data_IF_871378092903
#
_entry.id   IF_871378092903
#
_cell.length_a   1.000
_cell.length_b   1.000
_cell.length_c   1.000
_cell.angle_alpha   90.00
_cell.angle_beta   90.00
_cell.angle_gamma   90.00
#
_symmetry.space_group_name_H-M   'P 1'
#
loop_
_entity.id
_entity.type
_entity.pdbx_description
1 polymer ?
#
# COMPACT_ATOMS: atom_id res chain seq x y z
N UNK A 1 -37.92 14.03 13.92
CA UNK A 1 -37.17 13.65 15.15
C UNK A 1 -36.30 12.18 14.58
N UNK A 2 -37.29 11.30 14.18
CA UNK A 2 -37.10 10.16 13.84
C UNK A 2 -36.01 9.95 12.06
N UNK A 3 -37.17 11.24 11.78
CA UNK A 3 -36.93 11.18 9.92
C UNK A 3 -35.20 12.32 10.58
N UNK A 4 -34.89 13.04 11.66
CA UNK A 4 -34.14 13.67 11.58
C UNK A 4 -32.89 12.30 11.85
N UNK A 5 -32.91 10.97 12.24
CA UNK A 5 -31.99 10.72 12.78
C UNK A 5 -31.91 9.30 11.26
N UNK A 6 -32.76 9.20 10.81
CA UNK A 6 -32.53 8.72 8.97
C UNK A 6 -31.59 9.67 8.21
N UNK A 7 -32.14 10.45 8.46
CA UNK A 7 -31.43 11.78 7.20
C UNK A 7 -29.75 11.73 8.18
N UNK A 8 -29.77 11.51 9.50
CA UNK A 8 -28.08 11.50 9.80
C UNK A 8 -27.33 10.29 9.51
N UNK A 9 -28.44 9.57 9.34
CA UNK A 9 -27.72 8.08 9.62
C UNK A 9 -27.23 7.82 7.57
N UNK A 10 -28.01 8.11 6.87
CA UNK A 10 -28.20 8.15 5.48
C UNK A 10 -26.93 9.10 4.94
N UNK A 11 -26.40 10.54 5.49
CA UNK A 11 -25.95 11.44 5.37
C UNK A 11 -24.05 10.87 5.92
N UNK A 12 -24.16 10.03 7.08
CA UNK A 12 -22.83 9.35 7.03
C UNK A 12 -22.25 8.60 6.57
N UNK A 13 -23.41 7.22 6.44
CA UNK A 13 -23.21 6.00 4.99
C UNK A 13 -22.42 6.88 4.35
N UNK A 14 -23.47 7.93 3.35
CA UNK A 14 -22.44 8.51 2.17
C UNK A 14 -21.63 8.48 2.33
N UNK A 15 -20.67 9.46 3.51
CA UNK A 15 -19.55 9.62 3.44
C UNK A 15 -18.61 8.66 3.63
N UNK A 16 -19.21 7.89 4.52
CA UNK A 16 -18.62 6.38 4.57
C UNK A 16 -18.21 6.20 3.18
N UNK A 17 -19.13 5.72 1.95
CA UNK A 17 -18.85 5.21 0.54
C UNK A 17 -18.00 6.14 -0.01
N UNK A 18 -18.44 7.13 0.33
CA UNK A 18 -17.46 8.09 -0.58
C UNK A 18 -16.08 7.93 -0.22
N UNK A 19 -15.45 7.83 1.00
CA UNK A 19 -14.30 7.56 1.87
C UNK A 19 -13.53 6.18 1.77
N UNK A 20 -14.31 5.36 1.50
CA UNK A 20 -14.22 4.30 1.05
C UNK A 20 -13.42 4.20 -0.54
N UNK A 21 -14.20 4.85 -1.35
CA UNK A 21 -14.01 5.27 -2.72
C UNK A 21 -12.85 5.96 -3.17
N UNK A 22 -12.54 6.54 -2.27
CA UNK A 22 -10.94 7.36 -2.08
C UNK A 22 -9.98 6.62 -1.50
N UNK A 23 -10.30 5.75 -0.34
CA UNK A 23 -8.88 4.85 -0.28
C UNK A 23 -8.51 3.98 -1.08
N UNK A 24 -9.51 3.79 -2.06
CA UNK A 24 -9.37 2.05 -2.96
C UNK A 24 -8.51 2.79 -4.18
N UNK A 25 -8.67 4.05 -4.53
CA UNK A 25 -8.05 5.05 -5.78
C UNK A 25 -6.56 5.13 -5.41
N UNK A 26 -6.29 5.64 -4.18
CA UNK A 26 -5.34 5.89 -3.06
C UNK A 26 -4.50 4.36 -2.92
N UNK A 27 -5.58 3.43 -2.64
CA UNK A 27 -4.66 2.04 -3.19
C UNK A 27 -3.73 1.46 -4.36
N UNK A 28 -4.82 2.13 -5.60
CA UNK A 28 -4.57 1.98 -6.84
C UNK A 28 -3.10 2.70 -6.76
N UNK A 29 -3.31 3.56 -6.69
CA UNK A 29 -2.03 4.98 -6.87
C UNK A 29 -0.94 4.50 -5.85
N UNK A 30 -0.75 4.18 -4.87
CA UNK A 30 -0.19 3.73 -4.26
C UNK A 30 1.11 2.06 -4.81
N UNK A 31 0.11 1.04 -5.08
CA UNK A 31 0.20 0.13 -6.26
C UNK A 31 1.68 0.69 -7.39
N UNK A 32 0.99 1.28 -8.33
CA UNK A 32 1.40 2.10 -9.45
C UNK A 32 2.74 2.91 -9.24
N UNK A 33 3.16 3.46 -8.07
CA UNK A 33 4.02 4.32 -7.60
C UNK A 33 5.05 3.03 -6.97
N UNK A 34 4.70 2.44 -6.12
CA UNK A 34 5.58 1.29 -6.16
C UNK A 34 5.89 0.72 -7.24
N UNK A 35 5.17 0.40 -8.34
CA UNK A 35 5.74 -0.35 -8.99
C UNK A 35 6.75 0.47 -10.22
N UNK A 36 6.63 2.01 -10.29
CA UNK A 36 7.66 2.76 -10.97
C UNK A 36 8.85 3.16 -10.14
N UNK A 37 8.34 2.73 -8.90
CA UNK A 37 9.83 2.95 -8.15
C UNK A 37 10.76 1.98 -7.82
N UNK A 38 10.47 1.06 -7.83
CA UNK A 38 10.99 -0.99 -8.13
C UNK A 38 11.98 -0.81 -9.51
N UNK A 39 11.08 -0.33 -10.47
CA UNK A 39 11.61 -0.49 -11.90
C UNK A 39 13.01 0.90 -11.86
N UNK A 40 12.50 1.63 -11.74
CA UNK A 40 13.58 2.49 -11.62
C UNK A 40 14.82 2.39 -10.82
N UNK A 41 14.35 2.01 -9.44
CA UNK A 41 15.99 1.04 -8.37
C UNK A 41 16.53 0.23 -9.10
N UNK A 42 15.79 -0.68 -9.87
CA UNK A 42 16.40 -1.68 -10.53
C UNK A 42 17.23 -1.36 -11.53
N UNK A 43 16.57 -0.45 -12.78
CA UNK A 43 17.14 0.09 -13.61
C UNK A 43 18.71 0.85 -13.43
N UNK A 44 18.69 1.65 -12.24
CA UNK A 44 19.55 2.10 -11.32
C UNK A 44 20.32 1.71 -11.24
N UNK A 45 20.37 0.34 -10.44
CA UNK A 45 21.19 -0.31 -9.64
C UNK A 45 21.68 -1.08 -10.91
N UNK A 46 21.51 -1.39 -11.58
CA UNK A 46 22.51 -2.13 -13.06
C UNK A 46 23.06 -1.20 -13.45
N UNK A 47 22.63 -0.39 -13.93
CA UNK A 47 23.55 0.73 -14.47
C UNK A 47 24.52 1.08 -13.92
N UNK A 48 24.35 1.86 -13.03
CA UNK A 48 25.47 2.02 -11.66
C UNK A 48 26.93 1.13 -11.72
N UNK A 49 26.33 -0.62 -11.65
CA UNK A 49 27.12 -1.93 -11.52
C UNK A 49 28.00 -1.69 -12.79
N UNK A 50 27.04 -1.91 -14.04
CA UNK A 50 27.58 -2.26 -15.56
C UNK A 50 28.78 -0.78 -15.66
N UNK A 51 28.27 0.21 -15.40
CA UNK A 51 29.35 1.74 -14.98
C UNK A 51 30.26 1.44 -14.59
N UNK A 52 30.35 0.89 -13.48
CA UNK A 52 31.31 0.57 -11.85
C UNK A 52 32.30 -0.40 -12.38
N UNK A 53 32.09 -1.62 -13.25
CA UNK A 53 33.00 -2.46 -13.90
C UNK A 53 32.63 -2.49 -15.23
N UNK A 54 33.19 -1.91 -15.80
CA UNK A 54 33.36 -1.53 -17.23
C UNK A 54 33.91 -2.62 -18.05
N UNK A 55 34.99 -3.08 -17.44
CA UNK A 55 35.99 -4.31 -18.13
C UNK A 55 34.99 -5.45 -18.14
N UNK A 56 34.32 -6.20 -17.64
CA UNK A 56 33.65 -6.96 -17.23
C UNK A 56 32.32 -6.71 -18.86
N UNK A 57 31.79 -5.44 -18.56
CA UNK A 57 31.07 -5.15 -19.69
C UNK A 57 31.87 -5.11 -21.31
N UNK A 58 33.27 -4.74 -21.06
CA UNK A 58 33.78 -4.45 -22.54
C UNK A 58 34.01 -6.13 -22.69
N UNK A 59 34.24 -7.16 -21.75
CA UNK A 59 34.35 -8.42 -22.20
C UNK A 59 32.85 -9.16 -22.79
N UNK A 60 32.12 -8.41 -22.25
CA UNK A 60 30.55 -9.34 -22.72
C UNK A 60 30.20 -8.79 -24.37
N UNK A 61 29.99 -10.47 -25.12
CA UNK A 61 29.56 -10.29 -26.51
C UNK A 61 28.05 -9.12 -26.55
N UNK A 62 28.22 -8.91 -28.02
CA UNK A 62 26.60 -8.20 -28.08
C UNK A 62 25.73 -9.01 -27.96
N UNK A 63 25.51 -10.29 -27.54
CA UNK A 63 24.39 -11.25 -27.62
C UNK A 63 23.92 -11.29 -25.98
N UNK A 64 25.19 -11.50 -25.49
CA UNK A 64 25.21 -11.35 -23.95
C UNK A 64 24.58 -10.14 -23.00
N UNK A 65 25.15 -8.70 -23.55
CA UNK A 65 24.65 -7.29 -23.69
C UNK A 65 22.65 -7.66 -24.24
N UNK A 66 22.84 -7.80 -25.30
CA UNK A 66 21.18 -8.05 -25.68
C UNK A 66 20.44 -8.12 -24.49
N UNK A 67 20.96 -9.74 -24.20
CA UNK A 67 20.22 -11.01 -23.40
C UNK A 67 20.01 -9.80 -22.30
N UNK A 68 21.13 -9.56 -21.10
CA UNK A 68 21.14 -8.54 -20.10
C UNK A 68 20.06 -7.56 -20.24
N UNK A 69 20.08 -6.96 -20.78
CA UNK A 69 18.83 -5.50 -21.28
C UNK A 69 17.31 -6.34 -21.03
N UNK A 70 17.37 -7.59 -22.08
CA UNK A 70 16.11 -8.23 -22.00
C UNK A 70 15.46 -8.92 -20.65
N UNK A 71 16.22 -9.77 -20.29
CA UNK A 71 16.14 -10.49 -18.94
C UNK A 71 15.89 -9.25 -17.31
N UNK A 72 16.39 -7.77 -17.91
CA UNK A 72 16.45 -6.67 -16.72
C UNK A 72 14.82 -6.67 -17.58
N UNK A 73 14.57 -6.14 -18.68
CA UNK A 73 13.32 -5.86 -18.60
C UNK A 73 12.08 -6.97 -18.13
N UNK A 74 12.47 -7.91 -18.79
CA UNK A 74 11.82 -9.20 -17.38
C UNK A 74 11.26 -9.39 -16.40
N UNK A 75 12.73 -9.35 -15.71
CA UNK A 75 12.87 -8.86 -14.10
C UNK A 75 11.90 -7.85 -13.61
N UNK A 76 11.78 -6.43 -14.49
CA UNK A 76 10.82 -5.75 -13.96
C UNK A 76 9.30 -5.92 -14.22
N UNK A 77 9.01 -6.52 -15.29
CA UNK A 77 7.74 -7.10 -15.35
C UNK A 77 7.15 -8.12 -14.52
N UNK A 78 8.24 -9.11 -13.60
CA UNK A 78 8.13 -10.05 -13.07
C UNK A 78 7.27 -9.40 -11.89
N UNK A 79 8.32 -8.65 -11.35
CA UNK A 79 8.36 -7.82 -10.24
C UNK A 79 7.11 -7.21 -9.71
N UNK A 80 6.35 -6.48 -10.86
CA UNK A 80 5.75 -5.78 -11.28
C UNK A 80 4.06 -6.59 -11.23
N UNK A 81 4.46 -7.67 -11.72
CA UNK A 81 3.12 -8.46 -11.27
C UNK A 81 3.05 -9.06 -10.00
N UNK A 82 3.97 -9.43 -9.33
CA UNK A 82 4.43 -9.62 -8.15
C UNK A 82 3.68 -8.83 -6.89
N UNK A 83 3.94 -7.65 -7.03
CA UNK A 83 3.66 -6.18 -6.36
C UNK A 83 1.98 -6.39 -6.67
N UNK A 84 1.54 -6.63 -7.56
CA UNK A 84 -0.09 -6.59 -7.97
C UNK A 84 -0.56 -7.62 -7.00
N UNK A 85 -0.27 -8.91 -7.09
CA UNK A 85 -0.14 -9.93 -6.40
C UNK A 85 -0.39 -10.14 -5.38
N UNK A 86 0.63 -9.59 -4.27
CA UNK A 86 0.75 -9.06 -3.17
C UNK A 86 -0.26 -8.00 -2.35
N UNK A 87 -0.64 -6.93 -3.36
CA UNK A 87 -1.14 -5.93 -2.70
C UNK A 87 -2.63 -6.27 -2.91
N UNK A 88 -3.54 -7.03 -3.69
CA UNK A 88 -4.50 -7.96 -4.27
C UNK A 88 -4.90 -8.11 -2.46
N UNK A 89 -4.25 -8.87 -2.09
CA UNK A 89 -4.36 -9.04 -0.54
C UNK A 89 -5.01 -8.14 0.74
N UNK A 90 -6.51 -8.17 0.80
CA UNK A 90 -7.28 -7.19 1.62
C UNK A 90 -6.50 -7.37 3.14
N UNK A 91 -5.66 -7.81 3.47
CA UNK A 91 -5.12 -7.15 4.96
C UNK A 91 -4.18 -6.44 4.66
N UNK A 92 -3.89 -5.76 3.69
CA UNK A 92 -2.81 -4.36 3.37
C UNK A 92 -3.64 -3.30 3.86
N UNK A 93 -5.14 -3.52 3.43
CA UNK A 93 -6.16 -2.18 3.20
C UNK A 93 -6.96 -2.52 4.76
N UNK A 94 -6.80 -1.56 5.47
CA UNK A 94 -7.52 -1.18 6.25
C UNK A 94 -9.41 -1.26 6.31
N UNK A 95 -9.73 -0.58 5.31
CA UNK A 95 -11.12 -0.37 4.86
C UNK A 95 -11.55 -1.69 4.14
N UNK A 96 -10.69 -2.54 3.85
CA UNK A 96 -11.47 -3.86 3.36
C UNK A 96 -11.82 -4.72 4.37
N UNK A 97 -11.75 -4.54 5.66
CA UNK A 97 -12.05 -5.58 6.82
C UNK A 97 -13.28 -5.13 7.27
N UNK A 98 -14.12 -5.96 7.98
CA UNK A 98 -15.26 -5.24 8.68
C UNK A 98 -14.82 -4.81 9.97
N UNK A 99 -15.05 -3.55 10.59
CA UNK A 99 -15.24 -2.90 11.98
C UNK A 99 -15.70 -3.75 12.74
N UNK A 100 -14.94 -4.69 13.79
CA UNK A 100 -16.25 -5.56 14.75
C UNK A 100 -17.06 -4.17 15.77
N UNK A 101 -17.69 -4.80 15.71
CA UNK A 101 -19.13 -3.78 16.77
C UNK A 101 -18.64 -3.22 17.82
N UNK A 102 -17.86 -3.99 18.27
CA UNK A 102 -17.39 -3.96 20.30
C UNK A 102 -15.92 -3.78 20.78
N UNK A 103 -15.12 -3.35 19.21
CA UNK A 103 -13.80 -2.64 19.40
C UNK A 103 -13.51 -1.31 19.76
N UNK A 104 -12.84 -1.02 21.30
CA UNK A 104 -12.53 -0.14 21.85
C UNK A 104 -11.35 0.59 21.26
N UNK A 105 -11.53 1.85 21.24
CA UNK A 105 -10.58 2.71 20.93
C UNK A 105 -8.78 2.29 20.83
N UNK A 106 -8.54 1.24 21.50
CA UNK A 106 -7.43 0.56 21.51
C UNK A 106 -7.00 -0.21 20.32
N UNK A 107 -7.86 -1.41 19.83
CA UNK A 107 -7.71 -2.23 18.79
C UNK A 107 -7.13 -1.84 17.32
N UNK A 108 -8.06 -0.93 16.99
CA UNK A 108 -7.87 0.34 15.83
C UNK A 108 -6.27 0.65 15.80
N UNK A 109 -6.17 0.95 16.61
CA UNK A 109 -5.00 2.00 17.03
C UNK A 109 -3.74 2.45 16.27
N UNK A 110 -3.33 3.43 16.45
CA UNK A 110 -1.92 4.19 15.35
C UNK A 110 -0.61 2.63 15.17
N UNK A 111 -1.12 1.75 16.28
CA UNK A 111 0.22 0.42 16.20
C UNK A 111 -0.11 -0.63 15.57
N UNK A 112 -1.03 -0.56 14.85
CA UNK A 112 -1.81 -1.77 13.43
C UNK A 112 -1.35 -1.38 12.19
N UNK A 113 -1.11 -0.15 12.21
CA UNK A 113 -0.74 0.96 10.69
C UNK A 113 0.76 0.10 10.45
N UNK A 114 1.99 0.78 11.62
CA UNK A 114 3.00 0.69 11.56
C UNK A 114 3.37 -1.20 11.59
N UNK A 115 2.67 -2.22 12.13
CA UNK A 115 2.64 -3.21 11.76
C UNK A 115 2.35 -3.55 9.88
N UNK A 116 1.13 -3.15 9.47
CA UNK A 116 1.04 -3.23 8.18
C UNK A 116 2.12 -2.50 7.11
N UNK A 117 2.42 -0.94 7.39
CA UNK A 117 3.85 -0.58 6.48
C UNK A 117 5.19 -1.27 7.27
N UNK A 118 5.34 -1.90 7.92
CA UNK A 118 6.80 -2.68 7.96
C UNK A 118 6.43 -3.96 7.31
N UNK A 119 5.36 -5.19 6.82
CA UNK A 119 5.18 -5.82 5.95
C UNK A 119 5.40 -5.26 4.44
N UNK A 120 5.01 -4.12 4.12
CA UNK A 120 5.09 -3.27 2.88
C UNK A 120 6.84 -3.06 2.72
N UNK A 121 7.47 -2.72 3.72
CA UNK A 121 8.89 -2.37 3.77
C UNK A 121 9.96 -4.03 3.40
N UNK A 122 9.00 -5.26 4.28
CA UNK A 122 9.27 -6.08 3.73
C UNK A 122 9.26 -7.04 1.98
N UNK A 123 8.31 -6.62 1.84
CA UNK A 123 7.91 -7.04 0.32
C UNK A 123 8.83 -6.56 -0.32
N UNK A 124 9.10 -4.79 -0.25
CA UNK A 124 10.43 -4.38 -1.25
C UNK A 124 11.66 -4.80 -1.39
N UNK A 125 12.10 -4.75 0.12
CA UNK A 125 12.61 -5.61 0.64
C UNK A 125 13.18 -6.96 -0.12
N UNK A 126 12.32 -7.70 -0.19
CA UNK A 126 12.14 -9.13 -0.69
C UNK A 126 12.91 -9.28 -2.25
N UNK A 127 12.56 -7.83 -3.13
CA UNK A 127 12.97 -7.48 -4.39
C UNK A 127 14.50 -7.40 -4.16
N UNK A 128 15.15 -6.86 -3.48
CA UNK A 128 16.47 -6.12 -3.10
C UNK A 128 17.43 -7.23 -4.11
N UNK A 129 17.21 -8.72 -4.01
CA UNK A 129 18.73 -9.65 -4.74
C UNK A 129 17.81 -9.54 -5.99
N UNK A 130 17.26 -9.75 -6.41
CA UNK A 130 17.07 -10.05 -7.80
C UNK A 130 17.92 -9.29 -8.46
N UNK A 131 18.27 -7.86 -8.90
CA UNK A 131 18.71 -7.50 -9.63
C UNK A 131 20.20 -7.52 -9.34
N UNK A 132 21.12 -8.33 -8.57
CA UNK A 132 22.12 -8.79 -8.10
C UNK A 132 22.47 -10.22 -8.33
N UNK A 133 21.46 -10.93 -8.25
CA UNK A 133 21.13 -12.33 -8.91
C UNK A 133 21.02 -12.21 -10.47
N UNK A 134 20.57 -11.21 -11.21
CA UNK A 134 20.74 -11.00 -12.70
C UNK A 134 21.90 -10.39 -13.26
N UNK A 135 22.80 -9.87 -12.22
CA UNK A 135 24.28 -9.09 -12.80
C UNK A 135 25.14 -10.14 -12.33
N UNK A 136 24.83 -10.80 -11.73
CA UNK A 136 26.01 -11.96 -10.98
C UNK A 136 25.69 -13.14 -11.92
N UNK A 137 24.92 -13.59 -12.93
CA UNK A 137 24.96 -14.34 -13.97
C UNK A 137 25.60 -14.14 -15.17
N UNK A 138 26.13 -12.47 -15.39
CA UNK A 138 26.87 -11.81 -16.42
C UNK A 138 28.55 -11.53 -16.22
N UNK A 139 28.46 -12.11 -14.61
CA UNK A 139 30.10 -11.90 -14.11
C UNK A 139 30.59 -10.96 -13.26
N UNK A 140 29.58 -10.28 -12.93
CA UNK A 140 29.53 -8.65 -12.19
C UNK A 140 29.78 -9.04 -10.65
N UNK A 141 30.53 -8.13 -9.78
CA UNK A 141 31.05 -8.10 -8.28
C UNK A 141 29.93 -7.35 -7.53
N UNK A 142 29.37 -8.02 -6.95
CA UNK A 142 28.63 -7.51 -5.90
C UNK A 142 29.53 -5.62 -5.19
N UNK A 143 30.51 -5.50 -5.75
CA UNK A 143 31.19 -4.47 -4.86
C UNK A 143 30.87 -2.87 -4.65
N UNK A 144 29.86 -3.43 -5.51
CA UNK A 144 29.73 -1.69 -5.89
C UNK A 144 27.99 -1.45 -6.16
N UNK A 145 27.27 -2.71 -5.55
CA UNK A 145 25.93 -2.47 -5.66
C UNK A 145 25.22 -1.34 -4.95
N UNK A 146 24.44 -0.89 -5.52
CA UNK A 146 23.83 0.41 -4.36
C UNK A 146 23.13 -0.18 -2.84
N UNK A 147 23.08 0.54 -2.07
CA UNK A 147 22.08 0.05 -0.93
C UNK A 147 20.84 -0.40 -0.97
N UNK A 148 20.35 -0.80 -0.24
CA UNK A 148 18.74 -1.44 -0.53
C UNK A 148 17.54 -0.46 -0.59
N UNK A 149 16.34 -0.34 -1.33
CA UNK A 149 15.86 0.79 -0.77
C UNK A 149 15.40 1.39 0.54
N UNK A 150 15.61 2.17 1.25
CA UNK A 150 15.14 2.02 2.93
C UNK A 150 13.78 3.04 2.88
N UNK A 151 12.99 3.05 3.88
CA UNK A 151 11.82 3.32 3.98
C UNK A 151 12.22 5.44 3.70
N UNK A 152 13.51 5.69 4.25
CA UNK A 152 14.00 6.82 3.93
C UNK A 152 14.39 7.36 2.67
N UNK A 153 14.15 6.83 2.15
CA UNK A 153 14.76 6.53 0.13
C UNK A 153 13.11 5.87 -0.07
N UNK A 154 12.14 6.20 0.29
CA UNK A 154 10.85 5.94 -0.82
C UNK A 154 10.47 7.64 -1.37
N UNK A 155 10.11 7.86 -2.57
CA UNK A 155 9.60 8.74 -3.40
C UNK A 155 8.56 9.52 -2.42
N UNK A 156 8.42 10.89 -2.62
CA UNK A 156 8.03 12.09 -1.71
C UNK A 156 6.54 11.20 -2.34
N UNK A 157 5.82 10.66 -3.35
CA UNK A 157 4.79 10.60 -3.96
C UNK A 157 4.00 9.52 -3.23
N UNK A 158 4.96 8.35 -2.93
CA UNK A 158 3.96 7.31 -2.55
C UNK A 158 3.94 7.36 -0.52
N UNK A 159 4.80 8.44 -0.16
CA UNK A 159 5.28 8.90 1.03
C UNK A 159 3.70 9.90 1.38
N UNK A 160 3.32 10.32 0.46
CA UNK A 160 2.26 11.05 0.02
C UNK A 160 0.97 10.60 0.01
N UNK A 161 1.10 9.68 -0.90
CA UNK A 161 -0.16 8.22 -0.77
C UNK A 161 -0.54 8.01 0.42
N UNK A 162 0.50 7.41 1.12
CA UNK A 162 -0.11 6.69 2.14
C UNK A 162 0.04 7.56 3.42
N UNK A 163 0.63 9.28 3.70
CA UNK A 163 -0.20 10.29 4.60
C UNK A 163 -1.76 10.42 4.08
N UNK A 164 -2.26 10.29 2.61
CA UNK A 164 -3.30 10.61 2.81
C UNK A 164 -3.98 9.32 3.45
N UNK A 165 -4.06 8.21 2.70
CA UNK A 165 -5.07 7.05 3.19
C UNK A 165 -4.96 6.75 4.80
N UNK A 166 -3.94 7.08 5.00
CA UNK A 166 -3.73 7.01 6.88
C UNK A 166 -4.58 8.50 6.98
N UNK A 167 -4.85 9.47 6.78
CA UNK A 167 -5.81 10.44 7.10
C UNK A 167 -7.20 10.08 6.98
N UNK A 168 -7.67 9.26 5.79
CA UNK A 168 -9.00 8.92 5.35
C UNK A 168 -9.54 7.45 6.26
N UNK A 169 -8.28 6.73 6.58
CA UNK A 169 -8.90 5.68 7.38
C UNK A 169 -9.31 6.18 8.95
N UNK A 170 -8.65 7.20 9.54
CA UNK A 170 -8.93 8.26 10.60
C UNK A 170 -10.28 8.84 10.90
N UNK A 171 -10.94 9.04 9.47
CA UNK A 171 -12.12 9.51 9.55
C UNK A 171 -13.43 8.55 9.28
N UNK A 172 -12.87 7.74 8.51
CA UNK A 172 -13.55 6.79 8.31
C UNK A 172 -14.05 5.34 9.45
N UNK A 173 -12.78 5.45 10.58
CA UNK A 173 -12.92 5.42 11.77
C UNK A 173 -14.12 5.59 12.53
N UNK A 174 -13.82 7.42 12.41
CA UNK A 174 -14.47 8.11 13.23
C UNK A 174 -15.70 7.84 12.90
N UNK A 175 -16.20 7.98 11.32
CA UNK A 175 -17.51 7.99 10.86
C UNK A 175 -18.39 6.86 11.60
N UNK A 176 -17.52 5.41 11.44
CA UNK A 176 -18.40 4.51 11.81
C UNK A 176 -18.76 4.60 13.19
N UNK A 177 -18.46 4.80 13.90
CA UNK A 177 -18.58 5.43 15.42
C UNK A 177 -19.37 5.99 15.47
N UNK A 178 -19.66 7.44 14.69
CA UNK A 178 -20.88 8.03 14.78
C UNK A 178 -22.02 7.41 13.99
N UNK A 179 -21.90 6.19 12.92
CA UNK A 179 -22.78 5.43 12.36
C UNK A 179 -23.69 4.38 13.96
N UNK A 180 -22.67 3.93 14.59
CA UNK A 180 -23.36 3.04 15.09
C UNK A 180 -23.52 3.78 16.68
N UNK A 181 -23.06 4.95 16.74
CA UNK A 181 -24.23 5.90 17.84
C UNK A 181 -25.29 6.10 17.43
N UNK A 182 -25.21 6.64 16.28
CA UNK A 182 -26.45 7.45 15.46
C UNK A 182 -27.94 5.88 15.37
N UNK A 183 -27.77 4.86 15.12
CA UNK A 183 -28.67 3.85 15.46
C UNK A 183 -28.93 3.15 16.62
N UNK A 184 -27.97 3.45 17.38
CA UNK A 184 -28.05 3.24 18.81
C UNK A 184 -29.67 4.47 19.49
N UNK A 185 -28.89 5.64 19.08
CA UNK A 185 -29.80 6.94 19.55
C UNK A 185 -31.49 6.46 19.03
N UNK A 186 -31.01 6.27 17.56
CA UNK A 186 -32.26 5.92 17.24
C UNK A 186 -33.44 4.48 17.73
N UNK A 187 -32.63 3.64 17.85
CA UNK A 187 -33.22 2.57 18.95
C UNK A 187 -33.78 2.88 20.29
N UNK A 188 -33.02 3.51 20.85
CA UNK A 188 -33.41 3.92 21.93
C UNK A 188 -34.52 4.50 22.22
N UNK A 189 -34.66 6.01 21.31
CA UNK A 189 -36.03 6.99 21.28
C UNK A 189 -37.13 6.10 20.43
N UNK A 190 -37.28 5.03 19.53
CA UNK A 190 -38.02 4.13 18.88
C UNK A 190 -38.43 3.33 20.64
N UNK A 191 -38.08 2.65 21.25
CA UNK A 191 -38.31 2.34 22.49
C UNK A 191 -38.91 2.82 23.55
N UNK A 192 -38.51 4.26 23.73
CA UNK A 192 -39.12 5.22 24.69
C UNK A 192 -40.61 5.75 23.89
N UNK A 193 -40.24 5.70 22.94
CA UNK A 193 -42.10 6.37 22.12
C UNK A 193 -42.69 5.04 22.15
N UNK A 194 -42.28 3.97 22.17
CA UNK A 194 -43.16 2.45 22.38
C UNK A 194 -43.79 2.45 23.79
N UNK A 195 -42.54 2.55 24.72
CA UNK A 195 -43.49 2.34 26.08
C UNK A 195 -44.05 3.86 26.78
N UNK A 196 -43.58 4.37 26.00
CA UNK A 196 -44.74 6.05 26.64
C UNK A 196 -45.91 5.67 25.59
N UNK A 197 -46.53 5.13 24.87
CA UNK A 197 -47.80 5.10 24.15
C UNK A 197 -48.53 3.87 25.08
N UNK A 198 -47.93 2.94 25.79
CA UNK A 198 -48.42 1.96 26.52
C UNK A 198 -49.09 2.72 28.26
#
# INVERSE_FOLDING_TARGET
>A
MVEDFEEKIEEIEKENMEIISDMDTLCKKFIEETKSFIKYYIDGSIAVTVKSQYDITNNLNKEQLRNLKENRNSLTNIIASKIDEEFKNPTYWTHAHEIPDHTTNQEFGYDNHNKKFLKLKEIINSFDNYPQELITQYGYTNNNYPDSPTLSNWPEPMISTIQKYSSLNKRLLHLKRELITAHREKNEYEAQKLWDKL
#
